data_IF_365826731753
#
_entry.id   IF_365826731753
#
_cell.length_a   1.000
_cell.length_b   1.000
_cell.length_c   1.000
_cell.angle_alpha   90.00
_cell.angle_beta   90.00
_cell.angle_gamma   90.00
#
_symmetry.space_group_name_H-M   'P 1'
#
loop_
_entity.id
_entity.type
_entity.pdbx_description
1 polymer ?
#
# COMPACT_ATOMS: atom_id res chain seq x y z
N UNK A 1 -6.80 -23.84 -8.71
CA UNK A 1 -8.09 -22.99 -9.44
C UNK A 1 -8.84 -23.05 -8.17
N UNK A 2 -8.71 -22.06 -7.40
CA UNK A 2 -9.48 -21.82 -6.26
C UNK A 2 -10.91 -20.94 -7.47
N UNK A 3 -12.46 -20.81 -6.68
CA UNK A 3 -12.79 -20.07 -7.61
C UNK A 3 -12.82 -18.83 -6.75
N UNK A 4 -12.70 -17.78 -7.34
CA UNK A 4 -12.74 -16.11 -6.65
C UNK A 4 -14.41 -16.30 -6.57
N UNK A 5 -14.44 -15.78 -5.52
CA UNK A 5 -15.93 -15.12 -4.86
C UNK A 5 -16.61 -14.30 -5.65
N UNK A 6 -17.54 -15.29 -6.12
CA UNK A 6 -18.62 -14.69 -7.68
C UNK A 6 -19.59 -13.65 -6.35
N UNK A 7 -19.51 -13.27 -5.27
CA UNK A 7 -20.48 -12.20 -4.92
C UNK A 7 -20.27 -11.80 -3.45
N UNK A 8 -20.44 -10.68 -2.74
CA UNK A 8 -20.24 -10.61 -1.21
C UNK A 8 -21.91 -10.71 -0.58
N UNK A 9 -21.97 -10.70 0.24
CA UNK A 9 -22.77 -10.97 1.53
C UNK A 9 -23.12 -8.80 1.45
N UNK A 10 -24.23 -8.43 1.79
CA UNK A 10 -24.77 -7.07 2.42
C UNK A 10 -25.64 -7.27 3.42
N UNK A 11 -25.11 -6.26 4.86
CA UNK A 11 -26.37 -6.11 5.81
C UNK A 11 -25.96 -4.44 6.27
N UNK A 12 -27.52 -4.23 5.84
CA UNK A 12 -27.38 -2.86 6.59
C UNK A 12 -28.41 -2.30 7.99
N UNK A 13 -27.46 -1.90 8.78
CA UNK A 13 -27.60 -1.69 9.96
C UNK A 13 -28.33 -0.41 9.94
N UNK A 14 -29.41 0.46 10.87
CA UNK A 14 -29.61 1.84 10.83
C UNK A 14 -30.11 2.57 12.18
N UNK A 15 -29.89 3.48 12.73
CA UNK A 15 -29.92 3.97 13.53
C UNK A 15 -30.46 5.52 13.69
N UNK A 16 -30.72 6.74 15.14
CA UNK A 16 -30.82 7.80 14.75
C UNK A 16 -29.38 8.88 14.38
N UNK A 17 -29.13 9.45 13.91
CA UNK A 17 -27.71 10.70 13.98
C UNK A 17 -27.14 10.99 14.92
N UNK A 18 -26.36 10.61 15.22
CA UNK A 18 -25.41 10.92 16.43
C UNK A 18 -24.87 9.52 17.09
N UNK A 19 -24.43 8.49 16.01
CA UNK A 19 -23.94 7.17 16.90
C UNK A 19 -23.23 6.59 15.60
N UNK A 20 -22.88 7.36 14.49
CA UNK A 20 -21.68 7.03 13.60
C UNK A 20 -20.47 6.26 14.13
N UNK A 21 -20.01 6.54 15.35
CA UNK A 21 -18.88 5.93 15.80
C UNK A 21 -19.25 4.39 15.97
N UNK A 22 -20.60 4.19 16.73
CA UNK A 22 -21.02 3.05 17.27
C UNK A 22 -21.49 2.18 16.07
N UNK A 23 -22.01 2.65 15.06
CA UNK A 23 -21.94 2.12 14.07
C UNK A 23 -21.23 1.18 13.17
N UNK A 24 -20.10 2.11 13.18
CA UNK A 24 -18.82 2.13 12.68
C UNK A 24 -18.05 0.73 12.92
N UNK A 25 -17.94 1.02 14.88
CA UNK A 25 -17.65 -0.20 15.61
C UNK A 25 -18.20 -1.50 15.61
N UNK A 26 -19.39 -1.37 14.79
CA UNK A 26 -20.24 -2.87 15.27
C UNK A 26 -20.13 -3.44 14.02
N UNK A 27 -20.22 -2.45 12.28
CA UNK A 27 -19.53 -3.49 11.54
C UNK A 27 -17.84 -4.03 11.15
N UNK A 28 -17.36 -3.43 12.43
CA UNK A 28 -15.81 -4.01 12.16
C UNK A 28 -15.98 -5.20 13.15
N UNK A 29 -16.70 -5.03 14.57
CA UNK A 29 -16.12 -6.38 15.40
C UNK A 29 -17.80 -7.42 14.64
N UNK A 30 -18.37 -7.20 13.63
CA UNK A 30 -19.17 -8.05 13.00
C UNK A 30 -18.35 -8.98 12.19
N UNK A 31 -17.26 -8.66 12.05
CA UNK A 31 -15.73 -9.35 10.58
C UNK A 31 -16.43 -8.56 9.17
N UNK A 32 -16.98 -7.29 9.23
CA UNK A 32 -17.31 -6.87 7.56
C UNK A 32 -15.51 -6.78 7.21
N UNK A 33 -15.35 -6.53 5.73
CA UNK A 33 -14.11 -6.22 4.75
C UNK A 33 -14.50 -5.02 4.73
N UNK A 34 -15.55 -4.46 4.64
CA UNK A 34 -15.84 -3.17 4.53
C UNK A 34 -17.07 -2.45 4.84
N UNK A 35 -17.30 -1.24 4.98
CA UNK A 35 -18.84 -0.62 5.23
C UNK A 35 -19.06 0.90 4.70
N UNK A 36 -20.02 1.24 4.45
CA UNK A 36 -20.25 2.50 3.40
C UNK A 36 -21.53 2.99 4.09
N UNK A 37 -21.54 4.63 4.83
CA UNK A 37 -22.57 5.01 5.66
C UNK A 37 -22.83 6.01 4.80
N UNK A 38 -24.58 6.04 5.01
CA UNK A 38 -25.32 6.68 4.37
C UNK A 38 -26.36 7.30 5.86
N UNK A 39 -26.54 8.94 5.18
CA UNK A 39 -27.53 9.22 6.41
C UNK A 39 -28.20 10.58 5.54
N UNK A 40 -29.53 10.18 6.23
CA UNK A 40 -30.93 11.27 5.60
C UNK A 40 -32.03 11.05 6.45
N UNK A 41 -32.94 11.92 7.00
CA UNK A 41 -34.57 12.09 7.39
C UNK A 41 -33.67 11.57 8.90
N UNK A 42 -32.62 12.00 9.86
CA UNK A 42 -32.34 12.19 11.25
C UNK A 42 -32.14 10.67 11.45
N UNK A 43 -31.70 9.84 10.50
CA UNK A 43 -31.23 8.39 10.85
C UNK A 43 -29.98 8.42 9.72
N UNK A 44 -29.10 7.73 10.43
CA UNK A 44 -27.60 7.12 9.75
C UNK A 44 -28.15 5.45 9.87
N UNK A 45 -27.57 5.07 8.44
CA UNK A 45 -27.41 3.47 8.82
C UNK A 45 -25.49 3.33 8.11
N UNK A 46 -25.41 2.12 8.12
CA UNK A 46 -24.20 1.54 7.48
C UNK A 46 -24.66 0.53 7.06
N UNK A 47 -23.89 0.25 5.90
CA UNK A 47 -24.28 -0.77 5.01
C UNK A 47 -22.54 -1.50 4.95
N UNK A 48 -22.71 -2.96 5.63
CA UNK A 48 -21.12 -3.59 6.15
C UNK A 48 -21.42 -4.86 4.93
N UNK A 49 -20.58 -5.00 4.31
CA UNK A 49 -20.00 -5.94 3.30
C UNK A 49 -19.54 -7.30 4.29
N UNK A 50 -19.57 -8.70 3.54
CA UNK A 50 -18.95 -9.87 4.36
C UNK A 50 -18.68 -10.71 2.88
N UNK A 51 -17.60 -11.75 3.15
CA UNK A 51 -17.24 -12.42 2.80
C UNK A 51 -18.07 -13.48 2.25
N UNK A 52 -18.33 -13.64 0.80
CA UNK A 52 -19.19 -15.31 0.44
C UNK A 52 -18.36 -16.56 1.31
N UNK A 53 -17.64 -16.51 1.57
CA UNK A 53 -17.39 -18.03 2.52
C UNK A 53 -18.12 -18.72 3.33
N UNK A 54 -19.11 -17.90 3.58
CA UNK A 54 -19.97 -18.12 4.80
C UNK A 54 -21.47 -17.59 4.79
N UNK A 55 -21.87 -18.53 4.89
CA UNK A 55 -23.65 -18.20 4.24
C UNK A 55 -24.23 -17.03 5.02
N UNK A 56 -25.14 -16.11 4.11
CA UNK A 56 -25.86 -15.22 4.78
C UNK A 56 -26.44 -15.37 6.49
N UNK A 57 -26.57 -16.29 6.69
CA UNK A 57 -27.52 -16.62 7.72
C UNK A 57 -26.20 -16.80 8.98
N UNK A 58 -24.95 -17.07 8.41
CA UNK A 58 -23.93 -16.89 9.40
C UNK A 58 -23.91 -15.49 10.15
N UNK A 59 -23.72 -14.95 9.24
CA UNK A 59 -23.22 -13.41 9.60
C UNK A 59 -24.18 -12.42 10.15
N UNK A 60 -25.61 -12.71 10.40
CA UNK A 60 -26.98 -12.48 11.06
C UNK A 60 -26.90 -12.99 11.86
N UNK A 61 -26.50 -14.49 12.07
CA UNK A 61 -26.26 -14.86 13.70
C UNK A 61 -25.38 -14.17 14.49
N UNK A 62 -23.83 -13.53 13.82
CA UNK A 62 -23.08 -12.67 14.46
C UNK A 62 -23.50 -11.21 14.65
N UNK A 63 -24.12 -10.89 13.44
CA UNK A 63 -24.19 -9.59 14.19
C UNK A 63 -25.39 -9.38 15.28
N UNK A 64 -26.28 -10.13 15.10
CA UNK A 64 -27.44 -10.55 16.37
C UNK A 64 -27.02 -10.81 17.66
N UNK A 65 -25.89 -11.46 17.97
CA UNK A 65 -25.24 -11.72 19.05
C UNK A 65 -24.53 -10.34 19.32
N UNK A 66 -23.80 -9.56 18.57
CA UNK A 66 -23.32 -8.06 18.89
C UNK A 66 -23.97 -7.21 19.44
N UNK A 67 -25.39 -7.20 18.01
CA UNK A 67 -26.92 -6.15 18.60
C UNK A 67 -27.32 -6.43 19.81
N UNK A 68 -27.12 -7.48 20.85
CA UNK A 68 -27.75 -7.22 21.88
C UNK A 68 -27.87 -6.31 22.84
N UNK A 69 -26.61 -5.47 23.14
CA UNK A 69 -26.34 -4.27 24.02
C UNK A 69 -27.47 -3.31 23.17
N UNK A 70 -27.84 -3.18 21.84
CA UNK A 70 -28.11 -1.79 21.10
C UNK A 70 -29.60 -2.24 20.46
N UNK A 71 -30.55 -2.22 21.52
CA UNK A 71 -31.94 -2.35 20.85
C UNK A 71 -32.33 -1.37 19.80
N UNK A 72 -31.79 0.33 19.41
CA UNK A 72 -31.91 0.96 19.04
C UNK A 72 -31.60 0.70 17.31
N UNK A 73 -30.63 -0.06 17.41
CA UNK A 73 -29.78 -0.17 16.00
C UNK A 73 -30.75 -1.83 15.60
N UNK A 74 -31.48 -1.14 14.14
CA UNK A 74 -31.91 -2.35 13.33
C UNK A 74 -30.94 -2.47 11.76
N UNK A 75 -31.42 -3.89 11.41
CA UNK A 75 -30.91 -4.62 10.65
C UNK A 75 -32.47 -3.97 9.32
N UNK A 76 -31.82 -3.37 8.66
CA UNK A 76 -33.02 -2.54 7.68
C UNK A 76 -33.21 -3.28 5.56
N UNK A 77 -31.88 -3.47 5.99
CA UNK A 77 -31.51 -4.38 4.54
C UNK A 77 -31.04 -5.38 4.36
N UNK A 78 -30.76 -6.03 3.98
CA UNK A 78 -29.96 -7.38 3.94
C UNK A 78 -29.67 -7.88 2.23
N UNK A 79 -28.50 -8.40 1.80
CA UNK A 79 -28.91 -8.95 0.20
C UNK A 79 -27.56 -9.42 -0.48
N UNK A 80 -27.61 -10.54 -1.26
CA UNK A 80 -26.37 -10.88 -2.35
C UNK A 80 -26.13 -9.64 -3.24
N UNK A 81 -24.46 -9.32 -3.11
CA UNK A 81 -24.23 -8.29 -4.37
C UNK A 81 -23.42 -8.87 -5.12
N UNK A 82 -24.00 -9.51 -5.86
CA UNK A 82 -22.97 -10.43 -7.16
C UNK A 82 -22.11 -9.28 -7.75
N UNK A 83 -20.71 -9.82 -7.97
CA UNK A 83 -19.21 -9.05 -8.45
C UNK A 83 -19.70 -9.13 -9.58
N UNK A 84 -21.03 -8.37 -10.34
CA UNK A 84 -21.26 -7.88 -11.65
C UNK A 84 -20.88 -6.60 -11.87
N UNK A 85 -19.50 -6.49 -12.70
CA UNK A 85 -19.18 -5.57 -12.94
C UNK A 85 -19.19 -3.52 -12.50
N UNK A 86 -18.72 -3.66 -11.69
CA UNK A 86 -18.07 -2.27 -11.43
C UNK A 86 -17.09 -1.49 -12.37
N UNK A 87 -17.32 -2.29 -13.74
CA UNK A 87 -16.22 -2.03 -14.47
C UNK A 87 -16.22 -0.56 -15.70
N UNK A 88 -17.20 -0.12 -14.86
CA UNK A 88 -16.84 1.65 -16.09
C UNK A 88 -16.56 2.59 -14.50
N UNK A 89 -17.04 2.07 -13.18
CA UNK A 89 -16.91 3.52 -12.42
C UNK A 89 -15.37 2.95 -11.52
N UNK A 90 -14.97 1.82 -11.54
CA UNK A 90 -13.54 1.69 -11.26
C UNK A 90 -12.29 2.11 -11.52
N UNK A 91 -12.98 1.80 -12.84
CA UNK A 91 -11.70 2.01 -14.06
C UNK A 91 -11.25 3.69 -13.94
N UNK A 92 -12.53 4.31 -14.01
CA UNK A 92 -12.57 5.87 -13.60
C UNK A 92 -11.75 6.42 -12.20
N UNK A 93 -12.00 5.61 -11.46
CA UNK A 93 -11.71 6.25 -9.73
C UNK A 93 -9.76 5.61 -9.86
N UNK A 94 -9.57 5.37 -10.98
CA UNK A 94 -7.67 5.27 -11.15
C UNK A 94 -6.97 5.48 -12.58
N UNK A 95 -7.62 7.38 -12.64
CA UNK A 95 -6.84 7.44 -13.70
C UNK A 95 -5.70 7.46 -13.33
N UNK A 96 -4.49 7.50 -14.75
CA UNK A 96 -3.00 7.38 -14.61
C UNK A 96 -2.65 8.74 -14.27
N UNK A 97 -1.51 7.83 -13.05
CA UNK A 97 -1.12 9.22 -12.31
C UNK A 97 0.29 9.68 -12.83
N UNK A 98 0.46 11.19 -13.15
CA UNK A 98 2.12 11.00 -13.41
C UNK A 98 2.88 11.52 -11.91
N UNK A 99 3.62 11.00 -11.45
CA UNK A 99 5.07 11.09 -10.54
C UNK A 99 6.19 11.69 -11.23
N UNK A 100 6.61 12.59 -10.41
CA UNK A 100 7.91 13.15 -11.02
C UNK A 100 7.85 13.45 -12.54
N UNK A 101 9.32 13.60 -12.99
CA UNK A 101 9.69 13.97 -14.42
C UNK A 101 9.32 12.93 -15.22
N UNK A 102 9.42 11.43 -15.27
CA UNK A 102 9.35 10.16 -16.51
C UNK A 102 8.60 9.49 -16.17
N UNK A 103 7.91 9.36 -14.65
CA UNK A 103 7.18 8.13 -14.48
C UNK A 103 5.79 8.74 -14.59
N UNK A 104 5.05 7.63 -14.53
CA UNK A 104 3.77 7.37 -14.44
C UNK A 104 2.74 6.13 -13.97
N UNK A 105 2.15 6.40 -12.96
CA UNK A 105 1.39 4.92 -12.42
C UNK A 105 0.02 4.72 -13.35
N UNK A 106 -0.02 3.61 -13.65
CA UNK A 106 -1.20 3.35 -14.25
C UNK A 106 -2.00 1.47 -13.77
N UNK A 107 -3.20 2.23 -14.05
CA UNK A 107 -3.85 0.62 -13.85
C UNK A 107 -3.53 -0.59 -15.15
N UNK A 108 -3.69 -1.72 -15.00
CA UNK A 108 -3.57 -2.77 -15.97
C UNK A 108 -4.28 -2.28 -17.35
N UNK A 109 -5.20 -1.78 -17.23
CA UNK A 109 -6.52 -1.70 -18.37
C UNK A 109 -6.22 -0.19 -19.05
N UNK A 110 -5.22 0.84 -18.59
CA UNK A 110 -4.30 1.31 -19.83
C UNK A 110 -3.42 1.28 -20.06
N UNK A 111 -3.12 0.22 -20.12
CA UNK A 111 -1.75 -0.70 -21.42
C UNK A 111 -2.57 -0.10 -22.75
N UNK A 112 -1.15 0.48 -23.61
CA UNK A 112 -1.20 1.03 -24.76
C UNK A 112 -1.88 2.46 -25.45
N UNK A 113 -1.72 3.17 -23.51
CA UNK A 113 -2.76 4.56 -23.63
C UNK A 113 -1.42 5.09 -22.59
N UNK A 114 0.04 4.74 -22.86
CA UNK A 114 0.87 5.14 -22.03
C UNK A 114 1.03 6.96 -22.61
N UNK A 115 1.48 7.92 -22.10
CA UNK A 115 1.57 9.30 -22.55
C UNK A 115 3.31 8.86 -22.97
N UNK A 116 3.26 10.03 -23.95
CA UNK A 116 4.58 10.06 -24.63
C UNK A 116 5.51 10.55 -23.64
N UNK A 117 7.18 9.69 -23.88
CA UNK A 117 8.28 9.93 -23.00
C UNK A 117 7.81 10.03 -21.67
N UNK A 118 6.98 9.18 -20.72
CA UNK A 118 6.38 8.69 -19.82
C UNK A 118 6.86 6.90 -19.63
N UNK A 119 7.80 6.52 -18.34
CA UNK A 119 7.76 4.93 -17.58
C UNK A 119 6.36 4.67 -17.54
N UNK A 120 5.68 4.02 -17.98
CA UNK A 120 4.53 3.31 -16.64
C UNK A 120 4.94 2.58 -15.74
N UNK A 121 4.19 2.36 -15.01
CA UNK A 121 4.47 1.52 -13.62
C UNK A 121 3.02 0.78 -13.60
N UNK A 122 2.61 -0.08 -13.97
CA UNK A 122 1.52 -1.01 -14.05
C UNK A 122 1.38 -1.50 -12.77
N UNK A 123 0.37 -1.41 -12.32
CA UNK A 123 0.17 -1.46 -10.80
C UNK A 123 -1.50 -1.80 -10.81
N UNK A 124 -2.13 -2.87 -10.46
CA UNK A 124 -3.11 -3.48 -10.07
C UNK A 124 -3.42 -2.63 -8.49
N UNK A 125 -4.81 -1.90 -8.25
CA UNK A 125 -5.14 -1.02 -7.53
C UNK A 125 -5.95 -2.21 -6.52
N UNK A 126 -5.17 -3.22 -5.99
CA UNK A 126 -5.86 -4.23 -5.43
C UNK A 126 -5.84 -4.13 -3.41
N UNK A 127 -5.43 -5.10 -2.84
CA UNK A 127 -5.74 -5.39 -1.64
C UNK A 127 -4.39 -4.66 -0.78
N UNK A 128 -2.96 -4.88 -1.62
CA UNK A 128 -1.41 -4.39 -0.85
C UNK A 128 -1.35 -2.93 -1.11
N UNK A 129 -0.97 -2.22 -0.06
CA UNK A 129 -0.36 -1.11 -0.32
C UNK A 129 0.34 -0.47 -1.41
N UNK A 130 0.17 0.86 -1.65
CA UNK A 130 1.02 1.14 -2.67
C UNK A 130 0.45 1.31 -3.86
N UNK A 131 -0.79 1.71 -4.33
CA UNK A 131 -1.49 1.83 -5.42
C UNK A 131 -0.57 3.13 -6.37
N UNK A 132 0.53 4.22 -5.16
CA UNK A 132 1.02 4.84 -6.45
C UNK A 132 -0.16 6.55 -5.77
N UNK A 133 -0.89 6.37 -5.60
CA UNK A 133 -1.38 7.48 -5.54
C UNK A 133 -1.25 8.48 -3.75
N UNK A 134 -0.97 7.26 -2.53
CA UNK A 134 -0.39 8.02 -1.74
C UNK A 134 0.98 9.13 -1.66
N UNK A 135 0.94 10.54 -1.16
CA UNK A 135 1.93 11.14 -1.12
C UNK A 135 2.81 10.26 -0.98
N UNK A 136 3.10 9.86 0.14
CA UNK A 136 4.66 9.12 0.18
C UNK A 136 5.57 8.09 -0.57
N UNK A 137 4.62 7.85 -1.33
CA UNK A 137 4.72 6.75 -2.47
C UNK A 137 5.42 7.53 -3.61
N UNK A 138 4.88 8.41 -3.84
CA UNK A 138 5.11 9.33 -5.11
C UNK A 138 6.24 10.11 -4.75
N UNK A 139 6.65 10.56 -3.51
CA UNK A 139 8.08 11.46 -2.38
C UNK A 139 8.63 10.35 -3.40
N UNK A 140 8.76 9.01 -2.63
CA UNK A 140 10.03 7.61 -3.18
C UNK A 140 10.15 7.61 -4.61
N UNK A 141 9.26 7.52 -5.18
CA UNK A 141 9.59 7.48 -6.43
C UNK A 141 10.52 8.69 -7.12
N UNK A 142 10.08 10.12 -6.69
CA UNK A 142 10.55 11.66 -7.06
C UNK A 142 11.74 11.14 -6.67
N UNK A 143 12.60 10.36 -5.80
CA UNK A 143 13.47 10.35 -4.63
C UNK A 143 14.46 9.70 -6.27
N UNK A 144 13.65 8.55 -6.29
CA UNK A 144 14.57 7.53 -6.80
C UNK A 144 14.78 7.72 -8.61
N UNK A 145 14.18 8.62 -8.74
CA UNK A 145 14.29 9.34 -10.04
C UNK A 145 15.97 10.05 -10.30
N UNK A 146 16.27 10.87 -9.09
CA UNK A 146 17.54 11.54 -9.21
C UNK A 146 18.50 10.27 -8.67
N UNK A 147 18.42 9.46 -8.20
CA UNK A 147 19.37 8.66 -7.07
C UNK A 147 19.40 7.40 -8.41
N UNK A 148 19.02 6.69 -8.48
CA UNK A 148 18.71 5.46 -9.70
C UNK A 148 19.82 5.41 -10.95
N UNK A 149 20.69 4.85 -11.41
CA UNK A 149 21.62 4.43 -12.44
C UNK A 149 21.31 3.18 -13.09
N UNK A 150 21.67 3.02 -14.32
CA UNK A 150 21.91 1.91 -15.49
C UNK A 150 22.74 1.20 -13.89
N UNK A 151 22.27 0.06 -13.73
CA UNK A 151 23.31 -1.45 -13.41
C UNK A 151 23.23 -1.16 -11.98
N UNK A 152 22.41 -0.57 -11.08
CA UNK A 152 22.33 -0.66 -10.01
C UNK A 152 21.75 -2.10 -9.42
N UNK A 153 22.08 -2.23 -7.94
CA UNK A 153 20.76 -2.96 -7.33
C UNK A 153 20.50 -2.14 -6.11
N UNK A 154 19.27 -2.84 -5.86
CA UNK A 154 18.13 -2.40 -5.24
C UNK A 154 17.77 -3.16 -4.03
N UNK A 155 17.55 -2.64 -3.03
CA UNK A 155 16.55 -3.32 -1.77
C UNK A 155 15.10 -2.91 -1.45
N UNK A 156 13.66 -2.94 -1.07
CA UNK A 156 12.71 -2.72 -1.35
C UNK A 156 12.07 -3.22 0.00
N UNK A 157 11.92 -2.37 1.03
CA UNK A 157 11.60 -2.96 2.37
C UNK A 157 10.08 -2.53 3.02
N UNK A 158 9.53 -3.29 2.96
CA UNK A 158 8.16 -3.11 3.01
C UNK A 158 7.61 -2.79 1.66
N UNK A 159 7.42 -3.45 0.35
CA UNK A 159 7.53 -3.63 -0.70
C UNK A 159 5.81 -3.52 -1.43
N UNK A 160 4.76 -3.92 -0.24
CA UNK A 160 3.68 -4.35 -0.60
C UNK A 160 2.90 -4.45 -1.47
N UNK A 161 2.94 -3.47 -2.48
CA UNK A 161 2.15 -3.65 -4.12
C UNK A 161 3.49 -3.86 -5.00
N UNK A 162 5.00 -4.33 -4.69
CA UNK A 162 6.18 -3.80 -5.32
C UNK A 162 6.09 -2.82 -5.86
N UNK A 163 4.90 -1.15 -6.31
CA UNK A 163 5.91 -0.52 -6.87
C UNK A 163 6.80 0.34 -6.98
N UNK A 164 7.81 0.34 -5.86
CA UNK A 164 9.09 0.78 -5.45
C UNK A 164 10.03 -0.08 -6.13
N UNK A 165 10.04 -1.55 -6.34
CA UNK A 165 10.49 -2.05 -6.84
C UNK A 165 10.89 -2.68 -8.48
N UNK A 166 9.34 -2.13 -8.83
CA UNK A 166 9.15 -2.33 -9.95
C UNK A 166 9.71 -1.00 -10.75
N UNK A 167 9.49 -0.06 -9.96
CA UNK A 167 10.20 1.79 -10.49
C UNK A 167 11.51 1.39 -10.53
N UNK A 168 12.42 0.96 -9.43
CA UNK A 168 13.45 0.73 -9.45
C UNK A 168 14.50 0.13 -10.76
N UNK A 169 13.58 -0.99 -11.20
CA UNK A 169 14.07 -1.80 -12.46
C UNK A 169 13.45 -0.71 -13.78
N UNK A 170 12.76 -0.21 -13.57
CA UNK A 170 12.33 0.65 -14.82
C UNK A 170 13.07 1.58 -14.69
N UNK A 171 13.84 2.27 -14.06
CA UNK A 171 14.82 3.37 -13.76
C UNK A 171 16.17 2.90 -13.90
N UNK A 172 16.08 1.51 -14.60
CA UNK A 172 17.55 0.76 -15.06
C UNK A 172 18.02 -0.06 -13.40
N UNK A 173 17.74 -0.27 -12.59
CA UNK A 173 18.76 -1.42 -11.28
C UNK A 173 18.00 -2.72 -12.30
N UNK A 174 19.58 -3.26 -11.88
CA UNK A 174 19.85 -4.33 -12.32
C UNK A 174 19.05 -5.90 -11.94
N UNK A 175 19.04 -5.32 -10.83
CA UNK A 175 17.93 -6.39 -9.92
C UNK A 175 17.45 -5.89 -8.36
N UNK A 176 16.44 -5.91 -8.24
CA UNK A 176 15.82 -5.59 -6.92
C UNK A 176 15.51 -6.59 -5.66
N UNK A 177 15.50 -6.72 -4.96
CA UNK A 177 14.94 -7.40 -3.23
C UNK A 177 13.88 -6.80 -2.77
N UNK A 178 12.91 -7.35 -2.65
CA UNK A 178 11.27 -6.93 -2.38
C UNK A 178 11.00 -7.56 -1.59
N UNK A 179 11.05 -7.38 -0.04
CA UNK A 179 10.26 -7.85 1.06
C UNK A 179 9.32 -7.13 1.71
N UNK A 180 8.24 -8.22 2.07
CA UNK A 180 7.00 -7.80 2.86
C UNK A 180 7.11 -8.73 4.23
N UNK A 181 6.54 -8.08 5.42
CA UNK A 181 6.19 -9.38 6.65
C UNK A 181 4.91 -10.03 6.38
N UNK A 182 4.20 -9.15 5.44
CA UNK A 182 2.78 -9.79 5.43
C UNK A 182 2.22 -11.03 4.09
N UNK A 183 2.44 -12.20 4.31
CA UNK A 183 2.97 -13.02 2.73
C UNK A 183 1.49 -12.94 1.91
N UNK A 184 0.59 -12.47 2.88
CA UNK A 184 -0.96 -12.82 1.35
C UNK A 184 -0.21 -10.96 0.66
N UNK A 185 0.36 -9.79 0.51
CA UNK A 185 0.10 -9.50 -0.72
C UNK A 185 1.62 -9.94 -1.40
N UNK A 186 2.16 -10.79 -1.45
CA UNK A 186 3.55 -11.25 -2.08
C UNK A 186 3.04 -11.59 -3.30
N UNK A 187 1.79 -12.00 -3.35
CA UNK A 187 1.41 -12.84 -4.49
C UNK A 187 0.85 -11.57 -5.45
N UNK A 188 0.56 -10.40 -5.11
CA UNK A 188 -0.65 -9.57 -5.87
C UNK A 188 0.82 -8.80 -5.96
N UNK A 189 2.14 -8.53 -5.57
CA UNK A 189 3.09 -7.59 -5.71
C UNK A 189 4.01 -8.50 -7.34
N UNK A 190 4.15 -10.08 -6.58
CA UNK A 190 4.62 -10.37 -8.64
C UNK A 190 3.93 -10.93 -8.94
N UNK A 191 2.48 -10.35 -9.23
CA UNK A 191 1.63 -10.22 -10.53
C UNK A 191 1.83 -8.89 -11.32
N UNK A 192 2.10 -7.49 -10.31
CA UNK A 192 2.42 -6.47 -11.08
C UNK A 192 3.78 -6.00 -11.27
N UNK A 193 4.71 -7.23 -10.77
CA UNK A 193 6.10 -7.56 -11.37
C UNK A 193 5.37 -8.09 -12.92
N UNK A 194 5.02 -8.81 -12.97
CA UNK A 194 4.51 -9.75 -14.07
C UNK A 194 4.09 -8.97 -15.14
N UNK A 195 3.13 -7.66 -14.67
CA UNK A 195 2.13 -6.47 -15.83
C UNK A 195 3.06 -6.07 -16.05
N UNK A 196 4.29 -5.61 -15.85
CA UNK A 196 5.66 -4.66 -15.61
C UNK A 196 6.57 -5.10 -17.15
N UNK A 197 6.21 -6.55 -17.27
CA UNK A 197 7.40 -7.88 -17.67
C UNK A 197 8.50 -7.92 -17.00
N UNK A 198 8.69 -7.81 -15.90
CA UNK A 198 9.38 -7.62 -15.07
C UNK A 198 9.71 -9.59 -14.71
N UNK A 199 10.52 -10.07 -14.88
CA UNK A 199 10.68 -11.38 -14.10
C UNK A 199 11.63 -11.96 -12.52
N UNK A 200 10.91 -12.83 -12.22
CA UNK A 200 11.22 -13.14 -10.84
C UNK A 200 12.55 -13.23 -10.25
N UNK A 201 13.75 -13.17 -11.38
CA UNK A 201 14.62 -13.71 -11.85
C UNK A 201 15.10 -11.93 -11.42
N UNK A 202 14.50 -11.26 -12.02
CA UNK A 202 14.83 -9.51 -11.21
C UNK A 202 14.37 -9.00 -10.63
N UNK A 203 13.07 -8.93 -10.07
CA UNK A 203 12.60 -8.70 -8.96
C UNK A 203 12.36 -10.04 -7.96
N UNK A 204 13.50 -10.05 -7.26
CA UNK A 204 12.99 -11.40 -6.04
C UNK A 204 12.52 -10.63 -5.04
N UNK A 205 10.99 -11.07 -4.78
CA UNK A 205 9.74 -10.85 -3.64
C UNK A 205 10.03 -12.06 -2.69
N UNK A 206 10.13 -12.04 -1.51
CA UNK A 206 10.57 -13.04 -0.64
C UNK A 206 9.78 -12.21 0.84
N UNK A 207 9.25 -13.04 1.64
CA UNK A 207 8.42 -12.87 2.95
C UNK A 207 9.66 -12.42 3.92
N UNK A 208 9.76 -11.62 4.57
CA UNK A 208 10.94 -10.89 5.60
C UNK A 208 10.51 -9.76 6.56
N UNK A 209 10.89 -9.86 7.86
CA UNK A 209 11.20 -8.92 8.54
C UNK A 209 12.10 -7.67 8.84
N UNK A 210 11.78 -6.65 7.80
CA UNK A 210 12.90 -5.91 7.70
C UNK A 210 14.39 -6.45 6.91
N UNK A 211 15.25 -6.10 7.22
CA UNK A 211 16.65 -6.55 6.90
C UNK A 211 16.81 -7.49 7.68
N UNK A 212 16.22 -8.43 8.84
CA UNK A 212 16.72 -9.82 9.39
C UNK A 212 17.14 -11.01 8.18
N UNK A 213 18.20 -11.39 8.10
CA UNK A 213 18.07 -12.22 7.19
C UNK A 213 19.07 -12.05 5.82
N UNK A 214 18.63 -10.98 5.73
CA UNK A 214 19.48 -9.79 4.70
C UNK A 214 20.88 -9.93 4.65
N UNK A 215 21.53 -10.70 3.77
CA UNK A 215 23.29 -10.74 3.75
C UNK A 215 23.95 -9.95 2.41
N UNK A 216 22.68 -9.19 1.78
CA UNK A 216 23.14 -8.97 0.38
C UNK A 216 23.41 -7.43 0.56
N UNK A 217 24.42 -6.79 -0.09
CA UNK A 217 24.56 -5.09 -0.20
C UNK A 217 24.01 -4.70 -1.58
N UNK A 218 23.69 -3.40 -1.41
CA UNK A 218 22.81 -3.10 -2.41
C UNK A 218 23.28 -1.50 -3.32
N UNK A 219 23.14 -0.64 -3.57
CA UNK A 219 23.05 0.62 -4.22
C UNK A 219 22.14 1.20 -3.28
N UNK A 220 21.23 1.22 -3.67
CA UNK A 220 20.01 1.90 -2.86
C UNK A 220 19.05 0.62 -2.39
N UNK A 221 18.22 1.21 -0.99
CA UNK A 221 17.38 0.84 -0.18
C UNK A 221 16.28 1.76 -0.05
N UNK A 222 14.93 1.28 -0.27
CA UNK A 222 14.08 1.86 -0.37
C UNK A 222 13.29 1.18 0.93
N UNK A 223 12.50 1.79 1.83
CA UNK A 223 11.76 1.71 2.78
C UNK A 223 10.57 3.04 3.19
N UNK A 224 9.40 2.40 2.31
CA UNK A 224 8.08 3.24 2.66
C UNK A 224 6.85 2.86 3.66
N UNK A 225 7.38 2.73 5.12
CA UNK A 225 6.96 2.21 6.09
C UNK A 225 6.76 3.27 7.45
N UNK A 226 5.47 2.74 8.12
CA UNK A 226 5.36 3.81 9.52
C UNK A 226 6.61 3.75 10.29
N UNK A 227 6.84 4.58 10.97
CA UNK A 227 8.30 5.15 11.81
C UNK A 227 8.70 4.22 12.25
N UNK A 228 7.84 3.01 13.76
CA UNK A 228 8.39 2.68 14.64
C UNK A 228 9.64 1.13 13.79
N UNK A 229 9.08 0.42 12.45
CA UNK A 229 9.18 -0.12 11.88
C UNK A 229 10.84 0.66 11.16
N UNK A 230 10.77 1.63 10.89
CA UNK A 230 12.00 2.30 10.08
C UNK A 230 13.16 2.42 11.30
N UNK A 231 12.71 3.18 12.55
CA UNK A 231 13.99 3.26 13.66
C UNK A 231 14.72 1.95 13.97
N UNK A 232 13.60 0.54 13.96
CA UNK A 232 13.71 -0.35 14.11
C UNK A 232 15.08 -1.00 12.84
N UNK A 233 14.61 -0.58 11.47
CA UNK A 233 15.36 -0.89 10.19
C UNK A 233 16.55 -0.23 10.26
N UNK A 234 17.00 1.04 10.88
CA UNK A 234 18.02 1.80 10.98
C UNK A 234 19.61 1.60 11.43
N UNK A 235 19.31 0.68 12.06
CA UNK A 235 20.84 0.41 12.83
C UNK A 235 21.51 -0.96 11.64
N UNK A 236 20.50 -1.58 10.76
CA UNK A 236 21.09 -2.36 10.03
C UNK A 236 21.16 -1.82 8.46
N UNK A 237 20.91 -1.07 8.26
CA UNK A 237 20.82 -0.08 6.85
C UNK A 237 22.14 0.16 6.37
N UNK A 238 23.42 0.52 7.44
CA UNK A 238 25.01 0.79 6.58
C UNK A 238 25.04 -0.34 6.33
N UNK A 239 25.30 -1.63 7.04
CA UNK A 239 25.49 -2.72 6.86
C UNK A 239 25.36 -3.34 5.14
N UNK A 240 24.46 -2.88 4.87
CA UNK A 240 23.53 -3.41 3.45
C UNK A 240 23.58 -2.43 2.66
N UNK A 241 24.19 -1.17 2.39
CA UNK A 241 24.25 -0.37 1.64
C UNK A 241 25.83 -0.45 1.18
N UNK A 242 25.94 -0.34 -0.31
CA UNK A 242 27.23 -0.29 -0.53
C UNK A 242 28.18 0.89 -0.10
N UNK A 243 29.33 1.05 -0.59
CA UNK A 243 29.67 2.52 -0.03
C UNK A 243 29.68 3.52 -1.17
N UNK A 244 28.80 4.69 -0.76
CA UNK A 244 28.01 5.55 -1.96
C UNK A 244 26.72 5.21 -2.30
N UNK A 245 26.64 4.54 -1.50
CA UNK A 245 24.83 3.66 -1.49
C UNK A 245 23.97 4.77 -1.23
N UNK A 246 22.70 4.75 -1.44
CA UNK A 246 21.97 5.90 -0.90
C UNK A 246 20.77 5.26 -0.40
N UNK A 247 19.96 5.56 0.90
CA UNK A 247 18.41 4.85 1.22
C UNK A 247 17.63 5.91 1.24
N UNK A 248 16.42 5.26 1.11
CA UNK A 248 15.51 6.69 0.81
C UNK A 248 14.36 6.02 1.31
N UNK A 249 14.19 6.79 2.52
CA UNK A 249 12.77 6.63 3.56
C UNK A 249 11.24 7.57 3.36
N UNK A 250 10.13 7.32 3.41
CA UNK A 250 9.00 8.11 3.85
C UNK A 250 8.06 6.86 4.33
N UNK A 251 6.75 7.12 4.26
CA UNK A 251 5.48 6.77 5.23
C UNK A 251 5.74 7.83 6.33
N UNK A 252 6.81 8.65 6.49
CA UNK A 252 6.06 9.76 7.78
C UNK A 252 5.37 11.11 7.64
N UNK A 253 5.17 11.54 8.47
CA UNK A 253 4.18 12.83 8.35
C UNK A 253 5.68 14.07 8.45
N UNK A 254 5.94 15.53 8.32
CA UNK A 254 6.25 16.83 8.65
C UNK A 254 6.81 16.77 9.69
N UNK A 255 5.70 16.44 10.93
CA UNK A 255 6.07 16.69 12.24
C UNK A 255 7.08 15.79 12.80
N UNK A 256 7.15 14.54 12.59
CA UNK A 256 8.21 13.70 12.39
C UNK A 256 10.33 13.69 11.77
N UNK A 257 9.85 14.52 10.83
CA UNK A 257 11.26 15.43 10.01
C UNK A 257 12.47 15.09 11.31
N UNK A 258 12.13 16.12 11.83
CA UNK A 258 13.51 16.59 12.92
C UNK A 258 13.86 15.07 13.78
N UNK A 259 12.87 14.19 14.07
CA UNK A 259 13.46 13.06 15.33
C UNK A 259 13.81 11.99 14.24
N UNK A 260 12.96 11.87 12.89
CA UNK A 260 13.52 10.91 12.13
C UNK A 260 15.00 11.38 11.42
N UNK A 261 15.50 12.36 11.62
CA UNK A 261 16.91 13.11 11.12
C UNK A 261 18.12 13.11 11.96
N UNK A 262 17.47 13.17 13.21
CA UNK A 262 18.38 12.92 14.23
C UNK A 262 18.53 11.23 14.38
N UNK A 263 18.10 10.60 14.41
CA UNK A 263 18.07 9.20 14.33
C UNK A 263 18.60 8.63 12.96
N UNK A 264 18.63 9.09 12.21
CA UNK A 264 19.36 8.86 10.88
C UNK A 264 20.91 9.24 11.10
N UNK A 265 21.08 10.34 12.20
CA UNK A 265 22.69 10.89 12.30
C UNK A 265 23.03 10.03 13.16
N UNK A 266 22.55 9.50 14.44
CA UNK A 266 22.89 8.73 15.37
C UNK A 266 23.13 7.27 14.93
N UNK A 267 22.62 6.80 13.89
CA UNK A 267 23.34 5.53 12.70
C UNK A 267 24.22 6.01 12.07
N UNK A 268 24.87 7.21 11.93
CA UNK A 268 26.06 8.03 11.09
C UNK A 268 25.61 7.50 9.52
N UNK A 269 24.04 8.09 9.17
CA UNK A 269 23.37 8.44 7.75
C UNK A 269 23.39 9.89 7.88
N UNK A 270 23.56 10.95 6.95
CA UNK A 270 23.56 12.06 6.43
C UNK A 270 22.14 12.07 5.39
N UNK A 271 21.42 12.96 5.51
CA UNK A 271 20.77 13.28 4.70
C UNK A 271 20.92 14.29 3.42
N UNK A 272 20.82 13.43 2.75
CA UNK A 272 21.45 14.15 1.01
C UNK A 272 19.92 15.68 0.44
N UNK A 273 19.26 14.07 0.20
CA UNK A 273 17.70 15.09 -0.26
C UNK A 273 16.73 14.62 0.13
N UNK A 274 15.60 15.91 0.32
CA UNK A 274 14.00 15.53 1.13
C UNK A 274 13.77 16.02 -0.01
N UNK A 275 11.97 15.65 0.42
CA UNK A 275 11.10 15.87 -0.61
C UNK A 275 9.80 16.18 0.63
N UNK A 276 8.73 16.41 0.36
CA UNK A 276 7.66 17.03 1.04
C UNK A 276 6.50 17.12 -0.16
N UNK A 277 5.07 16.17 0.42
CA UNK A 277 3.92 16.42 -0.26
C UNK A 277 2.88 16.49 0.05
N UNK A 278 1.69 17.44 0.16
CA UNK A 278 1.06 17.37 1.42
C UNK A 278 1.19 17.64 2.63
N UNK A 279 1.13 16.96 3.78
CA UNK A 279 1.52 16.58 5.15
C UNK A 279 2.92 15.84 4.99
N UNK A 280 3.15 15.04 4.18
CA UNK A 280 3.77 13.40 3.79
C UNK A 280 5.36 13.99 3.75
N UNK A 281 6.44 13.60 4.13
CA UNK A 281 7.74 13.75 4.03
C UNK A 281 8.55 12.11 3.91
N UNK A 282 9.84 12.91 3.12
CA UNK A 282 10.30 11.71 2.78
C UNK A 282 11.94 12.37 2.33
N UNK A 283 13.36 10.89 2.58
CA UNK A 283 14.77 11.67 2.44
C UNK A 283 15.29 10.17 1.97
N UNK A 284 16.30 11.30 1.13
CA UNK A 284 17.50 9.96 0.95
C UNK A 284 18.68 10.37 1.75
N UNK A 285 19.05 9.16 2.28
CA UNK A 285 20.33 9.37 3.28
C UNK A 285 21.53 8.43 3.13
N UNK A 286 22.53 8.93 3.05
CA UNK A 286 23.85 8.11 2.66
C UNK A 286 25.02 8.44 4.15
N UNK A 287 25.63 7.01 3.64
CA UNK A 287 26.57 6.71 4.87
C UNK A 287 27.68 8.37 4.91
N UNK A 288 27.28 8.87 6.40
CA UNK A 288 28.39 10.26 6.86
C UNK A 288 29.79 9.13 6.67
N UNK A 289 30.50 10.59 6.28
CA UNK A 289 31.94 10.42 6.55
C UNK A 289 32.82 10.28 7.70
#
# INVERSE_FOLDING_TARGET
>A
MGEKESFWWYITLETKSGNEETLASLAELSGSIGSEFFEGNGRIGVRAYYRSHFELGYWLKRLGDILQPWPEISVIDMGKIENRAWHTTWKEAFPPLEVGRNLVVMAPWHQGTEPPGKTALYIYPGSAFGTGYHESTQIVLELMEDILKPGMEAADIGTGSAILAIAAVKLGAKRCWARDIDPAILAEARENCRLNGISEETVLIEQGDLLKGFSRQVDVLTANIVIEPLLSLLPSVRGVLRPGGTAVFSGLVKKERDFFLEALNKQGLASVQERTKGEWWGVAAEASS
#
